data_IF_631151029319
#
_entry.id   IF_631151029319
#
_cell.length_a   1.000
_cell.length_b   1.000
_cell.length_c   1.000
_cell.angle_alpha   90.00
_cell.angle_beta   90.00
_cell.angle_gamma   90.00
#
_symmetry.space_group_name_H-M   'P 1'
#
loop_
_entity.id
_entity.type
_entity.pdbx_description
1 polymer ?
#
# COMPACT_ATOMS: atom_id res chain seq x y z
N UNK A 1 -24.64 -1.62 -18.19
CA UNK A 1 -24.35 -1.98 -17.15
C UNK A 1 -23.87 -3.57 -16.82
N UNK A 2 -23.03 -3.32 -16.30
CA UNK A 2 -22.33 -4.74 -15.71
C UNK A 2 -23.26 -5.68 -15.46
N UNK A 3 -23.80 -6.96 -15.73
CA UNK A 3 -25.24 -7.71 -14.93
C UNK A 3 -24.31 -8.84 -14.15
N UNK A 4 -24.45 -9.39 -13.03
CA UNK A 4 -23.71 -9.82 -11.70
C UNK A 4 -24.47 -11.00 -12.11
N UNK A 5 -23.94 -11.86 -12.61
CA UNK A 5 -24.36 -13.30 -12.72
C UNK A 5 -23.98 -14.02 -11.82
N UNK A 6 -24.76 -14.60 -10.60
CA UNK A 6 -24.69 -15.14 -8.97
C UNK A 6 -24.61 -16.50 -9.88
N UNK A 7 -23.99 -17.83 -9.33
CA UNK A 7 -23.77 -19.38 -9.58
C UNK A 7 -23.57 -19.96 -8.30
N UNK A 8 -24.42 -20.87 -7.69
CA UNK A 8 -24.10 -21.34 -6.38
C UNK A 8 -23.24 -22.93 -7.00
N UNK A 9 -23.44 -23.03 -8.26
CA UNK A 9 -22.90 -24.72 -8.38
C UNK A 9 -21.92 -24.71 -9.75
N UNK A 10 -20.76 -24.02 -8.86
CA UNK A 10 -19.38 -24.00 -10.13
C UNK A 10 -18.51 -25.82 -9.60
N UNK A 11 -18.33 -26.19 -10.28
CA UNK A 11 -16.81 -27.45 -10.08
C UNK A 11 -15.70 -26.78 -10.57
N UNK A 12 -14.73 -26.70 -9.75
CA UNK A 12 -13.69 -26.11 -9.36
C UNK A 12 -12.55 -27.32 -9.31
N UNK A 13 -11.57 -26.96 -10.37
CA UNK A 13 -10.48 -27.98 -9.78
C UNK A 13 -9.44 -27.43 -9.07
N UNK A 14 -9.69 -26.48 -8.56
CA UNK A 14 -9.17 -25.78 -7.37
C UNK A 14 -10.43 -24.86 -6.27
N UNK A 15 -10.47 -25.22 -5.00
CA UNK A 15 -11.40 -24.71 -4.09
C UNK A 15 -10.23 -23.84 -3.00
N UNK A 16 -10.28 -22.30 -2.81
CA UNK A 16 -9.97 -21.64 -1.87
C UNK A 16 -10.42 -20.57 -1.50
N UNK A 17 -10.62 -20.03 -0.47
CA UNK A 17 -11.06 -18.69 0.30
C UNK A 17 -11.07 -17.33 -0.43
N UNK A 18 -10.16 -17.07 -0.75
CA UNK A 18 -9.24 -15.86 -1.40
C UNK A 18 -8.53 -15.82 -2.48
N UNK A 19 -9.44 -16.38 -3.48
CA UNK A 19 -8.51 -15.22 -5.13
C UNK A 19 -8.12 -13.92 -5.16
N UNK A 20 -6.87 -13.80 -5.13
CA UNK A 20 -5.94 -12.30 -5.29
C UNK A 20 -5.75 -12.56 -6.47
N UNK A 21 -6.38 -11.44 -7.51
CA UNK A 21 -6.04 -11.02 -9.06
C UNK A 21 -4.91 -9.51 -9.12
N UNK A 22 -3.66 -9.95 -9.14
CA UNK A 22 -2.58 -9.28 -9.47
C UNK A 22 -1.31 -9.67 -8.03
N UNK A 23 -0.22 -9.54 -8.54
CA UNK A 23 0.69 -9.67 -7.96
C UNK A 23 1.80 -8.04 -7.46
N UNK A 24 1.03 -7.49 -7.35
CA UNK A 24 1.33 -5.81 -7.02
C UNK A 24 1.50 -5.85 -5.65
N UNK A 25 2.25 -4.62 -5.47
CA UNK A 25 1.84 -4.28 -3.54
C UNK A 25 0.43 -4.51 -3.18
N UNK A 26 -0.18 -4.16 -3.65
CA UNK A 26 -1.91 -4.13 -2.75
C UNK A 26 -2.31 -5.76 -3.07
N UNK A 27 -2.07 -6.23 -4.17
CA UNK A 27 -2.31 -7.45 -3.97
C UNK A 27 -1.58 -8.58 -3.02
N UNK A 28 -0.12 -8.54 -2.87
CA UNK A 28 0.57 -9.06 -1.98
C UNK A 28 0.05 -8.82 -0.70
N UNK A 29 0.05 -7.30 -0.21
CA UNK A 29 -0.66 -7.13 0.98
C UNK A 29 -1.60 -7.75 1.77
N UNK A 30 -2.22 -7.75 0.60
CA UNK A 30 -4.03 -8.44 0.70
C UNK A 30 -3.73 -9.92 1.19
N UNK A 31 -2.88 -10.77 0.35
CA UNK A 31 -2.63 -12.03 0.47
C UNK A 31 -2.18 -12.29 1.62
N UNK A 32 -1.35 -11.34 2.21
CA UNK A 32 -0.84 -11.41 3.76
C UNK A 32 -1.63 -11.36 4.53
N UNK A 33 -2.39 -10.21 4.58
CA UNK A 33 -3.46 -10.05 5.76
C UNK A 33 -4.80 -11.56 5.58
N UNK A 34 -4.93 -11.88 4.54
CA UNK A 34 -6.04 -12.80 4.23
C UNK A 34 -5.57 -14.28 4.88
N UNK A 35 -4.16 -14.45 4.52
CA UNK A 35 -3.18 -15.53 5.20
C UNK A 35 -3.27 -15.72 6.28
N UNK A 36 -2.82 -14.26 7.20
CA UNK A 36 -3.25 -14.43 8.39
C UNK A 36 -4.07 -14.75 9.29
N UNK A 37 -5.45 -14.20 8.66
CA UNK A 37 -6.98 -14.88 9.17
C UNK A 37 -7.13 -16.25 9.22
N UNK A 38 -6.13 -16.76 8.76
CA UNK A 38 -6.13 -18.34 8.12
C UNK A 38 -6.90 -18.33 6.80
N UNK A 39 -7.13 -17.91 6.02
CA UNK A 39 -7.99 -17.86 4.60
C UNK A 39 -6.93 -18.97 3.83
N UNK A 40 -7.24 -19.91 2.98
CA UNK A 40 -6.24 -20.50 2.03
C UNK A 40 -6.37 -19.34 0.71
N UNK A 41 -5.10 -18.55 0.19
CA UNK A 41 -5.22 -17.91 -0.38
C UNK A 41 -4.33 -18.01 -1.90
N UNK A 42 -5.32 -17.90 -2.89
CA UNK A 42 -4.35 -18.10 -4.14
C UNK A 42 -3.95 -16.27 -5.22
N UNK A 43 -3.52 -16.32 -5.22
CA UNK A 43 -2.47 -15.49 -6.30
C UNK A 43 -2.47 -15.82 -7.79
N UNK A 44 -3.27 -14.88 -8.29
CA UNK A 44 -3.31 -14.91 -9.80
C UNK A 44 -1.99 -13.58 -10.90
N UNK A 45 -1.23 -13.72 -11.20
CA UNK A 45 -0.38 -12.99 -11.76
C UNK A 45 -0.23 -13.37 -13.01
N UNK A 46 0.12 -12.28 -14.33
CA UNK A 46 -0.44 -12.21 -15.66
C UNK A 46 1.41 -12.40 -15.73
N UNK A 47 2.54 -12.14 -14.83
CA UNK A 47 3.49 -12.01 -15.20
C UNK A 47 4.43 -13.18 -14.44
N UNK A 48 5.49 -13.45 -14.86
CA UNK A 48 6.36 -14.47 -14.21
C UNK A 48 6.97 -13.83 -13.21
N UNK A 49 6.48 -13.21 -12.68
CA UNK A 49 7.47 -12.19 -11.26
C UNK A 49 6.21 -11.98 -10.60
N UNK A 50 6.06 -11.93 -9.45
CA UNK A 50 5.13 -10.86 -8.49
C UNK A 50 5.71 -9.89 -8.10
N UNK A 51 5.58 -8.71 -9.09
CA UNK A 51 6.34 -7.36 -8.83
C UNK A 51 5.59 -6.42 -9.13
N UNK A 52 4.20 -6.72 -10.33
CA UNK A 52 3.40 -5.53 -10.24
C UNK A 52 4.34 -3.95 -11.43
N UNK A 53 3.20 -2.92 -11.52
CA UNK A 53 4.10 -1.72 -11.67
C UNK A 53 4.52 -1.30 -10.66
N UNK A 54 4.01 -1.85 -9.26
CA UNK A 54 4.95 -1.20 -8.05
C UNK A 54 6.56 -1.36 -8.05
N UNK A 55 6.90 -2.51 -8.34
CA UNK A 55 8.30 -2.73 -8.49
C UNK A 55 9.06 -1.58 -9.50
N UNK A 56 8.08 -0.67 -10.27
CA UNK A 56 8.95 0.61 -11.42
C UNK A 56 8.94 1.98 -10.47
N UNK A 57 7.63 1.76 -9.52
CA UNK A 57 7.46 3.19 -8.43
C UNK A 57 8.38 3.84 -7.65
N UNK A 58 10.21 3.01 -7.55
CA UNK A 58 11.12 3.18 -6.75
C UNK A 58 10.71 2.90 -5.05
N UNK A 59 9.22 2.47 -5.33
CA UNK A 59 9.19 2.24 -3.84
C UNK A 59 8.72 3.66 -2.31
N UNK A 60 8.13 4.25 -2.92
CA UNK A 60 7.73 6.00 -2.16
C UNK A 60 6.48 5.70 -2.36
N UNK A 61 6.42 5.25 -1.00
CA UNK A 61 4.68 5.31 -0.22
C UNK A 61 4.53 7.02 0.59
N UNK A 62 3.68 7.63 0.24
CA UNK A 62 2.84 9.26 1.29
C UNK A 62 2.32 8.14 2.27
N UNK A 63 2.64 8.92 3.12
CA UNK A 63 2.06 8.39 4.95
C UNK A 63 2.51 9.61 5.51
N UNK A 64 1.13 9.75 6.50
CA UNK A 64 1.68 10.64 7.85
C UNK A 64 1.35 9.45 9.26
N UNK A 65 1.53 10.18 10.40
CA UNK A 65 2.03 9.45 11.42
C UNK A 65 2.41 8.09 12.18
N UNK A 66 3.63 7.53 10.55
CA UNK A 66 4.05 6.68 10.43
C UNK A 66 5.04 6.07 11.91
N UNK A 67 5.48 5.22 12.63
CA UNK A 67 6.80 4.99 13.14
C UNK A 67 7.90 5.04 13.01
N UNK A 68 7.97 5.29 11.29
CA UNK A 68 9.60 5.45 10.67
C UNK A 68 9.74 7.18 10.38
N UNK A 69 8.47 8.05 10.63
CA UNK A 69 8.23 9.17 11.07
C UNK A 69 8.79 9.76 12.07
N UNK A 70 8.74 8.59 13.25
CA UNK A 70 8.49 9.03 14.74
C UNK A 70 9.87 8.78 15.06
N UNK A 71 10.39 7.53 14.47
CA UNK A 71 11.76 7.39 14.28
C UNK A 71 13.17 8.34 13.93
N UNK A 72 12.49 9.19 12.98
CA UNK A 72 13.42 10.21 12.81
C UNK A 72 13.00 11.07 13.35
N UNK A 73 12.08 11.38 13.97
CA UNK A 73 11.51 12.64 14.94
C UNK A 73 11.27 13.62 13.81
N UNK A 74 10.21 13.23 12.86
CA UNK A 74 9.41 14.02 11.97
C UNK A 74 8.23 14.13 12.43
N UNK A 75 7.50 15.06 12.25
CA UNK A 75 6.16 15.64 12.83
C UNK A 75 5.26 15.76 11.78
N UNK A 76 4.39 15.06 11.56
CA UNK A 76 3.47 14.89 10.63
C UNK A 76 2.02 14.47 11.00
N UNK A 77 0.84 15.14 10.23
CA UNK A 77 -0.47 14.62 10.59
C UNK A 77 -1.40 14.63 9.57
N UNK A 78 -2.49 13.87 9.90
CA UNK A 78 -3.15 13.00 9.04
C UNK A 78 -4.28 14.38 8.07
N UNK A 79 -4.81 15.56 9.34
CA UNK A 79 -5.14 16.23 8.59
C UNK A 79 -4.34 17.40 7.24
N UNK A 80 -2.99 17.34 7.41
CA UNK A 80 -2.13 18.07 6.84
C UNK A 80 -2.31 17.03 5.76
N UNK A 81 -1.92 15.63 6.02
CA UNK A 81 -1.97 14.91 4.48
C UNK A 81 -3.10 14.84 3.59
N UNK A 82 -4.61 14.74 4.33
CA UNK A 82 -5.65 14.89 3.46
C UNK A 82 -5.62 16.23 2.48
N UNK A 83 -5.80 17.20 3.04
CA UNK A 83 -5.62 18.30 2.64
C UNK A 83 -4.24 18.73 1.14
N UNK A 84 -2.80 17.80 1.40
CA UNK A 84 -1.98 17.51 0.13
C UNK A 84 -2.61 17.01 -0.44
N UNK A 85 -3.55 15.75 -0.19
CA UNK A 85 -4.01 14.62 -1.57
C UNK A 85 -4.97 15.40 -2.34
N UNK A 86 -5.79 16.09 -1.31
CA UNK A 86 -6.94 17.10 -2.02
C UNK A 86 -6.65 18.06 -2.66
N UNK A 87 -5.87 18.83 -1.95
CA UNK A 87 -5.15 19.46 -3.09
C UNK A 87 -4.31 19.70 -4.20
N UNK A 88 -3.37 18.20 -4.34
CA UNK A 88 -3.13 18.13 -5.56
C UNK A 88 -4.12 17.44 -7.08
N UNK A 89 -5.29 16.93 -5.95
CA UNK A 89 -6.08 16.59 -7.30
C UNK A 89 -7.46 17.67 -7.58
N UNK A 90 -6.97 18.98 -7.38
CA UNK A 90 -7.39 19.96 -7.44
C UNK A 90 -9.09 19.50 -6.95
N UNK A 91 -9.06 18.92 -5.87
CA UNK A 91 -10.30 18.28 -5.40
C UNK A 91 -11.45 17.29 -5.79
N UNK A 92 -10.78 17.09 -7.02
CA UNK A 92 -11.62 15.92 -7.96
C UNK A 92 -11.68 13.80 -7.33
N UNK A 93 -10.92 14.11 -6.58
CA UNK A 93 -11.00 12.73 -5.72
C UNK A 93 -12.05 12.49 -4.78
N UNK A 94 -12.76 11.08 -4.58
CA UNK A 94 -14.13 11.50 -3.91
C UNK A 94 -13.16 11.27 -2.51
N UNK A 95 -13.83 12.63 -1.21
CA UNK A 95 -12.80 12.74 -0.54
C UNK A 95 -13.05 11.54 0.79
N UNK A 96 -14.40 10.66 1.08
CA UNK A 96 -14.49 9.31 1.40
C UNK A 96 -13.36 8.37 1.17
N UNK A 97 -13.03 8.27 -0.24
CA UNK A 97 -11.96 7.35 -0.76
C UNK A 97 -10.49 7.92 -0.09
N UNK A 98 -10.29 9.43 0.15
CA UNK A 98 -9.13 9.98 0.19
C UNK A 98 -8.64 9.64 1.87
N UNK A 99 -10.10 10.07 2.68
CA UNK A 99 -9.90 9.92 3.78
C UNK A 99 -9.68 8.80 4.82
N UNK A 100 -9.87 7.10 3.66
CA UNK A 100 -9.96 6.01 4.09
C UNK A 100 -8.60 5.64 4.05
N UNK A 101 -7.87 6.04 3.02
CA UNK A 101 -6.64 5.89 2.76
C UNK A 101 -5.98 6.64 3.82
N UNK A 102 -6.27 8.11 4.03
CA UNK A 102 -5.46 8.82 4.97
C UNK A 102 -5.29 7.85 6.57
N UNK A 103 -6.69 7.50 6.63
CA UNK A 103 -6.49 7.27 8.24
C UNK A 103 -5.90 5.76 8.25
N UNK A 104 -5.83 4.96 7.44
CA UNK A 104 -5.30 3.43 7.40
C UNK A 104 -4.03 2.79 7.40
N UNK A 105 -3.07 4.22 6.19
CA UNK A 105 -2.01 3.93 5.48
C UNK A 105 -0.59 3.36 6.62
N UNK A 106 -1.12 4.30 7.61
CA UNK A 106 0.21 4.27 9.10
C UNK A 106 -0.19 3.20 9.68
N UNK A 107 -1.36 2.13 10.02
CA UNK A 107 -1.18 1.13 9.95
C UNK A 107 -0.98 -0.17 9.42
N UNK A 108 -1.42 0.49 8.27
CA UNK A 108 -0.95 -0.65 7.21
C UNK A 108 0.42 -0.48 6.92
N UNK A 109 1.26 0.58 7.30
CA UNK A 109 3.04 0.31 6.96
C UNK A 109 3.60 -0.14 8.51
N UNK A 110 2.92 0.28 9.27
CA UNK A 110 3.56 -0.25 10.50
C UNK A 110 3.30 -1.71 11.23
N UNK A 111 2.33 -2.03 10.80
CA UNK A 111 1.84 -3.68 10.85
C UNK A 111 2.86 -4.43 9.49
N UNK A 112 3.29 -3.82 8.31
CA UNK A 112 4.16 -4.49 7.66
C UNK A 112 5.89 -4.43 8.28
N UNK A 113 5.71 -3.56 8.92
CA UNK A 113 7.02 -3.50 9.88
C UNK A 113 7.43 -4.31 10.78
N UNK A 114 6.42 -4.28 11.50
CA UNK A 114 6.79 -4.80 12.69
C UNK A 114 6.57 -6.45 12.61
N UNK A 115 5.06 -6.90 11.64
CA UNK A 115 5.25 -8.53 12.02
C UNK A 115 5.68 -9.22 10.32
N UNK A 116 6.58 -8.04 9.65
CA UNK A 116 6.94 -8.85 8.57
C UNK A 116 8.53 -8.22 8.09
N UNK A 117 8.91 -7.41 9.12
CA UNK A 117 10.45 -7.16 8.69
C UNK A 117 10.86 -6.42 8.12
N UNK A 118 9.67 -5.56 7.24
CA UNK A 118 9.78 -4.51 6.15
C UNK A 118 10.17 -3.52 6.91
N UNK A 119 11.34 -2.85 6.33
CA UNK A 119 12.08 -2.04 7.56
C UNK A 119 11.62 -0.55 6.33
N UNK A 120 10.68 0.40 6.68
CA UNK A 120 10.62 1.66 5.83
C UNK A 120 11.31 2.44 6.67
N UNK A 121 12.30 3.44 5.75
CA UNK A 121 12.79 4.92 5.90
C UNK A 121 11.91 5.83 5.12
N UNK A 122 12.10 6.81 5.88
CA UNK A 122 11.32 8.33 5.13
C UNK A 122 13.04 8.87 4.50
N UNK A 123 12.34 9.13 3.40
CA UNK A 123 13.43 10.38 2.92
C UNK A 123 13.18 11.47 3.39
N UNK A 124 14.02 12.57 3.42
CA UNK A 124 14.34 14.06 3.50
C UNK A 124 14.40 14.34 2.57
N UNK A 125 15.16 14.08 1.15
CA UNK A 125 15.49 14.89 0.51
C UNK A 125 14.68 14.87 -0.89
N UNK A 126 13.38 14.34 -0.95
CA UNK A 126 12.79 14.04 -1.67
C UNK A 126 11.57 15.30 -1.51
N UNK A 127 11.74 16.31 -2.06
CA UNK A 127 10.93 17.50 -2.34
C UNK A 127 10.23 17.79 -4.01
N UNK A 128 8.91 16.78 -4.47
CA UNK A 128 8.54 17.63 -5.41
C UNK A 128 7.83 19.03 -5.25
N UNK A 129 8.84 19.62 -6.35
CA UNK A 129 8.57 21.11 -6.42
C UNK A 129 7.20 21.71 -5.89
N UNK A 130 6.22 21.50 -5.16
CA UNK A 130 4.94 22.34 -4.38
C UNK A 130 4.57 21.40 -3.34
N UNK A 131 5.27 20.81 -2.20
CA UNK A 131 4.94 20.71 -1.08
C UNK A 131 5.78 21.32 -0.06
N UNK A 132 4.80 21.22 1.28
CA UNK A 132 4.75 21.48 2.59
C UNK A 132 5.50 20.54 3.28
N UNK A 133 5.59 19.49 2.75
CA UNK A 133 5.96 18.51 3.82
C UNK A 133 5.94 17.19 3.01
N UNK A 134 7.03 16.44 2.64
CA UNK A 134 6.62 15.01 1.98
C UNK A 134 8.14 14.38 2.14
N UNK A 135 7.24 13.20 3.21
CA UNK A 135 7.85 11.90 3.38
C UNK A 135 7.27 10.70 3.01
N UNK A 136 7.91 10.35 1.98
CA UNK A 136 7.76 8.97 1.60
C UNK A 136 8.40 7.94 2.19
N UNK A 137 7.76 7.24 2.77
CA UNK A 137 8.41 5.52 3.13
C UNK A 137 8.92 4.44 2.07
N UNK A 138 10.12 4.45 2.27
CA UNK A 138 10.97 3.34 1.23
C UNK A 138 11.35 2.46 1.90
N UNK A 139 11.04 0.92 1.41
CA UNK A 139 11.61 -0.25 1.86
C UNK A 139 12.77 -0.29 1.63
N UNK A 140 13.49 -0.83 2.68
CA UNK A 140 15.08 -1.07 2.51
C UNK A 140 15.91 -2.32 1.37
N UNK A 141 14.58 -2.75 1.45
CA UNK A 141 14.73 -4.41 1.02
C UNK A 141 15.13 -4.83 -0.80
N UNK A 142 14.69 -4.09 -1.38
CA UNK A 142 14.34 -4.13 -2.38
C UNK A 142 15.05 -3.55 -3.58
N UNK A 143 15.71 -2.37 -3.47
CA UNK A 143 16.82 -2.03 -4.32
C UNK A 143 18.07 -1.11 -3.67
N UNK A 144 19.17 -1.66 -4.39
CA UNK A 144 20.79 -1.41 -3.68
C UNK A 144 20.95 -1.17 -2.03
N UNK A 145 21.73 -1.58 -1.83
CA UNK A 145 22.76 -0.87 -0.58
C UNK A 145 22.95 0.66 -0.19
N UNK A 146 22.22 0.65 0.80
CA UNK A 146 22.43 2.38 1.51
C UNK A 146 23.66 1.79 2.68
N UNK A 147 25.07 1.84 1.76
CA UNK A 147 26.06 2.08 2.77
C UNK A 147 26.35 3.37 3.50
#
# INVERSE_FOLDING_TARGET
MAEVIVDDGFSAAVEIDCLIIGGGAAGLTAALAAAEDGASVLIAEREKQLSGSTALSSGLIPAAETRAQKRQNINDNKKAFFEDIMGKNNNSADPKHVNNCVENINLALDWLEEKHGIQFHVLEDFIPKSHKFSYACRSRSHWGRLD
#
